data_IF_389304383044
#
_entry.id   IF_389304383044
#
_cell.length_a   1.000
_cell.length_b   1.000
_cell.length_c   1.000
_cell.angle_alpha   90.00
_cell.angle_beta   90.00
_cell.angle_gamma   90.00
#
_symmetry.space_group_name_H-M   'P 1'
#
loop_
_entity.id
_entity.type
_entity.pdbx_description
1 polymer ?
#
# COMPACT_ATOMS: atom_id res chain seq x y z
N UNK A 1 -42.33 -70.55 -8.27
CA UNK A 1 -42.59 -69.11 -7.87
C UNK A 1 -42.36 -68.54 -7.51
N UNK A 2 -42.39 -68.83 -5.57
CA UNK A 2 -42.10 -67.91 -4.18
C UNK A 2 -40.54 -67.15 -4.73
N UNK A 3 -39.80 -67.90 -4.67
CA UNK A 3 -38.49 -67.88 -5.03
C UNK A 3 -38.22 -66.77 -5.94
N UNK A 4 -38.66 -67.07 -7.35
CA UNK A 4 -38.78 -65.92 -8.42
C UNK A 4 -38.76 -64.66 -7.77
N UNK A 5 -39.92 -64.18 -7.05
CA UNK A 5 -40.75 -63.17 -6.59
C UNK A 5 -39.74 -62.62 -5.47
N UNK A 6 -39.03 -63.30 -4.35
CA UNK A 6 -38.11 -62.79 -3.57
C UNK A 6 -36.99 -62.53 -4.29
N UNK A 7 -36.36 -63.01 -5.22
CA UNK A 7 -35.20 -62.34 -6.04
C UNK A 7 -35.36 -61.25 -6.50
N UNK A 8 -36.71 -60.84 -6.83
CA UNK A 8 -37.19 -59.43 -7.64
C UNK A 8 -37.06 -58.42 -6.35
N UNK A 9 -38.21 -59.23 -5.79
CA UNK A 9 -38.44 -57.67 -4.26
C UNK A 9 -36.92 -57.55 -3.64
N UNK A 10 -35.67 -58.53 -3.39
CA UNK A 10 -34.57 -58.29 -3.12
C UNK A 10 -33.60 -57.15 -4.24
N UNK A 11 -34.06 -57.35 -5.30
CA UNK A 11 -33.16 -56.83 -6.41
C UNK A 11 -33.60 -55.45 -6.53
N UNK A 12 -35.05 -55.30 -6.39
CA UNK A 12 -35.93 -53.98 -6.44
C UNK A 12 -35.18 -53.00 -5.16
N UNK A 13 -35.38 -53.60 -4.36
CA UNK A 13 -34.63 -52.92 -2.89
C UNK A 13 -33.45 -52.54 -3.02
N UNK A 14 -32.17 -53.64 -3.46
CA UNK A 14 -31.13 -53.35 -3.61
C UNK A 14 -30.58 -51.64 -5.03
N UNK A 15 -31.35 -51.65 -5.50
CA UNK A 15 -31.56 -50.95 -6.88
C UNK A 15 -31.70 -49.52 -5.87
N UNK A 16 -32.88 -49.95 -5.56
CA UNK A 16 -33.43 -48.04 -5.09
C UNK A 16 -32.54 -47.97 -4.09
N UNK A 17 -31.71 -48.79 -2.75
CA UNK A 17 -30.88 -48.01 -2.47
C UNK A 17 -29.34 -47.92 -2.65
N UNK A 18 -28.71 -48.82 -3.72
CA UNK A 18 -27.66 -47.95 -4.51
C UNK A 18 -28.16 -46.64 -5.35
N UNK A 19 -29.60 -46.64 -6.00
CA UNK A 19 -29.77 -45.35 -6.22
C UNK A 19 -29.61 -44.11 -5.34
N UNK A 20 -29.77 -44.31 -3.91
CA UNK A 20 -30.04 -42.73 -2.76
C UNK A 20 -28.49 -43.25 -2.82
N UNK A 21 -28.05 -43.84 -2.44
CA UNK A 21 -26.06 -43.75 -2.59
C UNK A 21 -25.68 -42.72 -3.27
N UNK A 22 -25.96 -42.85 -4.69
CA UNK A 22 -25.78 -42.58 -6.11
C UNK A 22 -26.11 -41.16 -5.43
N UNK A 23 -27.20 -40.21 -5.25
CA UNK A 23 -27.82 -39.75 -5.14
C UNK A 23 -27.05 -38.57 -3.53
N UNK A 24 -26.76 -39.43 -2.74
CA UNK A 24 -26.45 -38.64 -1.69
C UNK A 24 -25.03 -38.21 -1.82
N UNK A 25 -24.06 -39.19 -2.72
CA UNK A 25 -22.78 -39.15 -2.96
C UNK A 25 -22.87 -37.60 -3.85
N UNK A 26 -23.84 -37.18 -4.76
CA UNK A 26 -23.58 -36.08 -5.82
C UNK A 26 -23.83 -35.03 -4.85
N UNK A 27 -25.10 -35.15 -4.04
CA UNK A 27 -25.14 -33.85 -3.17
C UNK A 27 -23.99 -33.60 -2.47
N UNK A 28 -23.10 -34.62 -1.49
CA UNK A 28 -22.03 -34.31 -0.59
C UNK A 28 -20.96 -33.97 -1.77
N UNK A 29 -20.83 -34.38 -2.89
CA UNK A 29 -19.77 -33.52 -3.93
C UNK A 29 -19.98 -32.62 -4.35
N UNK A 30 -21.07 -31.90 -4.57
CA UNK A 30 -21.80 -30.62 -4.71
C UNK A 30 -21.79 -29.74 -3.40
N UNK A 31 -21.74 -29.94 -2.42
CA UNK A 31 -21.88 -29.44 -1.07
C UNK A 31 -20.14 -29.08 -0.95
N UNK A 32 -19.30 -30.12 -1.32
CA UNK A 32 -17.68 -30.25 -1.22
C UNK A 32 -17.03 -29.36 -2.04
N UNK A 33 -17.84 -29.09 -3.08
CA UNK A 33 -17.45 -28.07 -4.43
C UNK A 33 -18.02 -26.62 -3.91
N UNK A 34 -19.22 -26.30 -3.40
CA UNK A 34 -19.39 -25.03 -2.71
C UNK A 34 -18.55 -24.56 -1.56
N UNK A 35 -18.30 -25.20 -0.80
CA UNK A 35 -17.31 -25.39 0.30
C UNK A 35 -15.99 -25.18 -0.15
N UNK A 36 -15.45 -25.72 -1.10
CA UNK A 36 -14.32 -25.03 -1.68
C UNK A 36 -13.95 -23.13 -2.31
N UNK A 37 -15.48 -23.65 -2.89
CA UNK A 37 -15.78 -21.81 -3.60
C UNK A 37 -15.36 -21.23 -2.69
N UNK A 38 -16.44 -21.07 -1.34
CA UNK A 38 -16.39 -20.55 -0.24
C UNK A 38 -14.93 -19.85 0.78
N UNK A 39 -14.06 -21.56 0.61
CA UNK A 39 -13.00 -21.21 1.23
C UNK A 39 -12.06 -20.46 0.65
N UNK A 40 -12.21 -20.31 -1.04
CA UNK A 40 -10.98 -19.52 -1.82
C UNK A 40 -11.31 -18.58 -1.50
N UNK A 41 -12.99 -18.00 -1.65
CA UNK A 41 -13.71 -16.38 -1.52
C UNK A 41 -13.13 -15.85 -0.55
N UNK A 42 -13.51 -16.39 0.75
CA UNK A 42 -12.87 -16.19 1.92
C UNK A 42 -11.24 -16.14 2.18
N UNK A 43 -10.50 -16.90 1.67
CA UNK A 43 -9.16 -16.32 1.76
C UNK A 43 -8.75 -15.25 0.99
N UNK A 44 -9.34 -14.87 -0.25
CA UNK A 44 -9.24 -13.95 -1.05
C UNK A 44 -9.53 -12.46 -0.36
N UNK A 45 -10.51 -12.67 0.41
CA UNK A 45 -11.32 -11.24 1.03
C UNK A 45 -10.35 -11.06 2.13
N UNK A 46 -9.86 -12.38 2.92
CA UNK A 46 -8.60 -11.90 4.34
C UNK A 46 -7.56 -11.06 3.61
N UNK A 47 -7.29 -11.84 2.32
CA UNK A 47 -5.70 -11.25 1.93
C UNK A 47 -6.01 -9.96 1.60
N UNK A 48 -7.23 -9.63 0.59
CA UNK A 48 -7.58 -8.26 0.19
C UNK A 48 -7.72 -7.67 1.62
N UNK A 49 -8.29 -7.59 2.44
CA UNK A 49 -8.33 -6.63 4.03
C UNK A 49 -6.83 -6.61 4.78
N UNK A 50 -6.02 -7.39 4.06
CA UNK A 50 -4.84 -7.39 5.04
C UNK A 50 -4.33 -6.41 4.12
N UNK A 51 -4.21 -6.97 2.92
CA UNK A 51 -3.37 -5.62 1.92
C UNK A 51 -3.86 -3.86 1.97
N UNK A 52 -5.29 -3.41 2.11
CA UNK A 52 -5.86 -2.57 2.79
C UNK A 52 -5.66 -1.95 4.26
N UNK A 53 -4.93 -3.13 4.51
CA UNK A 53 -4.63 -2.21 5.99
C UNK A 53 -3.30 -1.98 6.37
N UNK A 54 -2.81 -2.64 5.38
CA UNK A 54 -1.04 -2.38 4.97
C UNK A 54 -1.14 -1.31 4.07
N UNK A 55 -1.89 -0.55 3.61
CA UNK A 55 -1.89 0.69 2.84
C UNK A 55 -2.45 1.87 3.71
N UNK A 56 -3.69 1.35 4.27
CA UNK A 56 -4.03 2.32 5.96
C UNK A 56 -2.83 3.18 6.37
N UNK A 57 -2.17 2.10 7.05
CA UNK A 57 -0.97 2.08 7.85
C UNK A 57 -0.06 3.30 7.40
N UNK A 58 0.16 2.76 5.70
CA UNK A 58 1.24 3.80 4.85
C UNK A 58 0.97 5.26 4.59
N UNK A 59 -0.34 4.91 4.26
CA UNK A 59 -1.21 6.21 4.37
C UNK A 59 -0.95 7.63 5.51
N UNK A 60 -1.47 6.71 6.73
CA UNK A 60 -1.33 7.52 8.14
C UNK A 60 -0.25 7.84 7.98
N UNK A 61 1.23 7.02 8.07
CA UNK A 61 2.47 7.44 8.11
C UNK A 61 2.72 8.35 7.39
N UNK A 62 2.92 8.77 5.72
CA UNK A 62 3.06 9.71 5.33
C UNK A 62 2.20 10.83 5.32
N UNK A 63 0.97 11.07 5.71
CA UNK A 63 0.40 12.05 6.18
C UNK A 63 0.62 12.92 7.39
N UNK A 64 1.25 12.08 8.25
CA UNK A 64 1.89 12.35 9.50
C UNK A 64 3.28 12.82 9.33
N UNK A 65 3.74 12.48 8.32
CA UNK A 65 5.26 13.03 7.73
C UNK A 65 5.27 14.29 7.21
N UNK A 66 4.29 14.53 6.33
CA UNK A 66 3.89 15.72 5.47
C UNK A 66 3.89 16.83 6.85
N UNK A 67 2.43 16.42 7.66
CA UNK A 67 2.35 17.71 8.38
C UNK A 67 3.63 17.77 9.60
N UNK A 68 4.37 17.42 10.07
CA UNK A 68 5.87 17.23 10.50
C UNK A 68 6.35 18.08 9.48
N UNK A 69 6.27 18.12 8.14
CA UNK A 69 7.64 18.72 7.17
C UNK A 69 6.86 20.21 6.84
N UNK A 70 5.25 20.22 6.78
CA UNK A 70 4.67 21.64 6.97
C UNK A 70 5.03 22.49 8.12
N UNK A 71 4.78 21.32 9.51
CA UNK A 71 5.51 22.12 10.63
C UNK A 71 6.61 22.89 10.70
N UNK A 72 7.99 22.28 10.40
CA UNK A 72 8.80 22.80 9.90
C UNK A 72 9.31 23.49 9.56
N UNK A 73 8.53 23.24 8.23
CA UNK A 73 9.08 24.34 6.91
C UNK A 73 8.71 25.93 7.64
N UNK A 74 7.36 26.08 8.27
CA UNK A 74 7.11 27.26 8.85
C UNK A 74 7.75 27.54 9.92
N UNK A 75 8.31 26.76 10.87
CA UNK A 75 9.03 27.24 11.81
C UNK A 75 10.37 27.73 11.33
N UNK A 76 11.13 27.10 10.11
CA UNK A 76 11.98 28.05 9.30
C UNK A 76 11.91 29.41 8.31
N UNK A 77 10.70 29.06 8.34
CA UNK A 77 10.14 30.20 7.91
C UNK A 77 10.09 31.73 8.75
N UNK A 78 9.88 31.17 9.71
CA UNK A 78 9.84 32.31 11.05
C UNK A 78 10.90 32.37 11.64
N UNK A 79 11.58 31.77 11.65
CA UNK A 79 13.31 31.90 12.18
C UNK A 79 13.86 32.80 10.94
N UNK A 80 13.69 32.23 9.62
CA UNK A 80 14.49 33.39 8.53
C UNK A 80 13.99 34.91 8.59
N UNK A 81 12.43 35.00 8.60
CA UNK A 81 11.88 36.00 8.90
C UNK A 81 12.31 36.78 9.86
N UNK A 82 12.42 36.25 11.10
CA UNK A 82 13.29 36.78 12.14
C UNK A 82 14.30 37.53 11.84
N UNK A 83 15.36 36.54 11.33
CA UNK A 83 16.46 37.22 11.10
C UNK A 83 16.84 38.13 9.79
N UNK A 84 15.79 38.13 9.06
CA UNK A 84 15.72 39.36 8.07
C UNK A 84 15.36 40.49 8.51
N UNK A 85 14.50 40.40 9.70
CA UNK A 85 14.18 41.80 10.24
C UNK A 85 15.00 42.34 11.31
N UNK A 86 15.82 41.39 11.91
CA UNK A 86 17.22 41.83 13.07
C UNK A 86 18.32 43.02 11.89
N UNK A 87 18.51 41.48 10.51
CA UNK A 87 19.36 42.38 9.74
C UNK A 87 19.07 43.66 9.24
N UNK A 88 19.67 44.67 9.72
CA UNK A 88 19.22 46.21 8.58
C UNK A 88 20.46 46.48 7.99
N UNK A 89 19.80 45.92 6.41
CA UNK A 89 21.02 45.25 5.52
C UNK A 89 20.98 47.63 5.10
N UNK A 90 22.00 47.99 5.57
CA UNK A 90 22.42 49.49 5.33
C UNK A 90 22.62 49.44 3.95
N UNK A 91 22.83 50.29 3.20
CA UNK A 91 23.45 50.34 2.07
C UNK A 91 25.08 50.87 2.16
N UNK A 92 25.97 50.10 1.41
CA UNK A 92 27.34 49.84 1.51
C UNK A 92 27.60 51.41 1.13
N UNK A 93 28.70 51.83 1.56
CA UNK A 93 29.34 52.76 0.93
C UNK A 93 29.81 53.14 -0.38
N UNK A 94 30.49 54.16 -1.04
CA UNK A 94 31.22 54.06 -2.28
C UNK A 94 32.26 52.87 -2.33
N UNK A 95 33.32 53.30 -1.23
CA UNK A 95 34.39 52.62 -0.59
C UNK A 95 34.19 51.51 -0.37
N UNK A 96 33.31 50.73 -0.37
CA UNK A 96 32.64 49.66 0.35
C UNK A 96 32.58 48.94 -0.91
N UNK A 97 31.59 49.09 -1.55
CA UNK A 97 31.40 48.66 -2.88
C UNK A 97 32.39 49.09 -3.59
N UNK A 98 33.21 49.21 -4.23
CA UNK A 98 34.53 49.27 -4.59
C UNK A 98 35.50 48.01 -4.11
N UNK A 99 35.58 47.78 -3.16
CA UNK A 99 36.07 47.01 -2.59
C UNK A 99 35.70 45.33 -2.59
N UNK A 100 34.38 45.12 -2.86
CA UNK A 100 33.86 44.23 -2.79
C UNK A 100 33.88 43.74 -4.55
N UNK A 101 34.67 42.27 -4.62
CA UNK A 101 34.50 41.63 -5.66
C UNK A 101 32.98 41.38 -6.48
N UNK A 102 32.93 41.75 -7.65
CA UNK A 102 32.00 41.75 -8.06
C UNK A 102 31.22 40.34 -8.78
N UNK A 103 30.02 40.21 -8.58
CA UNK A 103 29.34 38.74 -9.10
C UNK A 103 30.16 37.77 -10.36
N UNK A 104 30.68 38.33 -11.23
CA UNK A 104 31.33 38.01 -12.10
C UNK A 104 32.61 37.14 -12.16
N UNK A 105 33.34 38.00 -11.22
CA UNK A 105 35.11 37.64 -10.92
C UNK A 105 34.61 36.59 -9.79
N UNK A 106 33.49 36.56 -8.80
CA UNK A 106 33.19 35.78 -7.79
C UNK A 106 32.94 34.40 -8.41
N UNK A 107 32.01 34.25 -9.72
CA UNK A 107 31.45 33.53 -10.56
C UNK A 107 32.77 32.49 -10.95
N UNK A 108 33.92 33.10 -11.46
CA UNK A 108 34.96 32.56 -12.24
C UNK A 108 35.95 31.91 -11.27
N UNK A 109 36.33 32.36 -9.70
CA UNK A 109 36.65 31.93 -9.25
C UNK A 109 36.80 30.53 -8.81
N UNK A 110 34.82 30.49 -8.35
CA UNK A 110 34.20 29.11 -8.30
C UNK A 110 34.85 28.11 -8.76
N UNK A 111 34.36 28.80 -10.34
CA UNK A 111 34.80 27.75 -11.33
C UNK A 111 35.92 27.27 -11.88
N UNK A 112 37.26 28.41 -11.07
CA UNK A 112 38.64 28.00 -11.06
C UNK A 112 38.63 26.50 -9.82
N UNK A 113 38.09 26.80 -8.84
CA UNK A 113 38.10 26.06 -7.54
C UNK A 113 37.50 24.63 -8.08
N UNK A 114 36.45 24.43 -8.71
CA UNK A 114 36.12 23.61 -9.22
C UNK A 114 36.20 22.53 -10.19
N UNK A 115 37.52 23.17 -10.49
CA UNK A 115 37.81 22.03 -11.92
C UNK A 115 38.92 21.07 -11.25
N UNK A 116 38.75 19.59 -12.16
CA UNK A 116 39.46 18.92 -11.51
C UNK A 116 41.06 19.19 -11.88
N UNK A 117 41.79 18.51 -10.77
CA UNK A 117 43.05 18.48 -10.62
C UNK A 117 43.67 17.99 -12.36
#
# INVERSE_FOLDING_TARGET
>A
MKTAVWWLAAALLFSGLLGRLAQVNAELDAERAAHAVTAQDRDRWKATAEAYRGEAVAQAENARLCLDRESNAARDAAERAAIVKQASPRARTAEEQDKVVDDETRRRAVERLNRPL
#
